data_IF_112135564700
#
_entry.id   IF_112135564700
#
_cell.length_a   1.000
_cell.length_b   1.000
_cell.length_c   1.000
_cell.angle_alpha   90.00
_cell.angle_beta   90.00
_cell.angle_gamma   90.00
#
_symmetry.space_group_name_H-M   'P 1'
#
loop_
_entity.id
_entity.type
_entity.pdbx_description
1 polymer ?
#
# COMPACT_ATOMS: atom_id res chain seq x y z
N UNK A 1 -16.27 -9.22 4.05
CA UNK A 1 -15.61 -7.43 4.42
C UNK A 1 -15.25 -6.96 5.83
N UNK A 2 -15.61 -8.04 6.74
CA UNK A 2 -15.00 -7.93 8.20
C UNK A 2 -13.74 -7.79 8.12
N UNK A 3 -12.87 -9.08 7.68
CA UNK A 3 -11.65 -10.02 7.69
C UNK A 3 -11.13 -8.90 7.25
N UNK A 4 -11.38 -8.23 6.29
CA UNK A 4 -10.59 -7.41 4.98
C UNK A 4 -9.65 -6.17 5.88
N UNK A 5 -10.78 -5.15 6.45
CA UNK A 5 -10.66 -4.33 6.97
C UNK A 5 -10.13 -4.55 8.57
N UNK A 6 -10.15 -5.74 9.50
CA UNK A 6 -9.71 -5.14 10.16
C UNK A 6 -8.76 -6.50 10.21
N UNK A 7 -8.20 -7.62 9.56
CA UNK A 7 -7.08 -8.06 10.15
C UNK A 7 -6.00 -8.40 8.71
N UNK A 8 -6.34 -7.91 7.51
CA UNK A 8 -5.75 -8.02 6.44
C UNK A 8 -4.98 -6.52 6.06
N UNK A 9 -5.04 -5.63 6.69
CA UNK A 9 -4.66 -4.70 6.08
C UNK A 9 -4.02 -3.20 7.58
N UNK A 10 -5.24 -3.42 9.05
CA UNK A 10 -4.64 -2.41 9.62
C UNK A 10 -2.83 -2.65 10.36
N UNK A 11 -2.73 -4.18 10.69
CA UNK A 11 -1.34 -3.95 11.64
C UNK A 11 -0.41 -3.55 10.50
N UNK A 12 0.02 -3.45 9.34
CA UNK A 12 0.63 -2.76 8.51
C UNK A 12 0.62 -0.92 8.75
N UNK A 13 -0.53 -0.44 8.67
CA UNK A 13 -0.98 0.87 8.57
C UNK A 13 -0.65 1.07 10.31
N UNK A 14 -0.87 0.69 11.21
CA UNK A 14 -0.85 0.65 12.70
C UNK A 14 0.89 1.03 13.06
N UNK A 15 1.63 0.02 12.23
CA UNK A 15 3.15 -0.20 12.34
C UNK A 15 3.64 1.67 11.62
N UNK A 16 3.20 2.05 11.11
CA UNK A 16 3.65 3.28 10.30
C UNK A 16 3.62 4.55 11.75
N UNK A 17 2.84 4.31 12.65
CA UNK A 17 3.07 5.81 13.77
C UNK A 17 4.24 5.05 14.59
N UNK A 18 5.31 3.85 14.04
CA UNK A 18 6.78 3.89 14.57
C UNK A 18 7.56 4.62 13.58
N UNK A 19 6.98 4.94 12.36
CA UNK A 19 8.10 5.91 11.39
C UNK A 19 8.77 6.63 12.10
N UNK A 20 10.08 7.08 12.24
CA UNK A 20 10.68 8.08 12.80
C UNK A 20 10.97 9.44 11.21
N UNK A 21 10.93 9.82 10.78
CA UNK A 21 11.15 10.63 9.95
C UNK A 21 12.79 11.85 10.31
N UNK A 22 12.52 12.06 11.64
CA UNK A 22 13.85 12.57 12.49
C UNK A 22 14.05 11.70 13.71
N UNK A 23 15.68 11.98 13.85
CA UNK A 23 16.10 11.57 15.41
C UNK A 23 16.19 12.15 16.13
N UNK A 24 15.69 11.94 17.50
CA UNK A 24 15.09 12.85 18.59
C UNK A 24 16.04 13.78 19.20
N UNK A 25 17.58 13.43 18.87
CA UNK A 25 18.66 14.07 18.90
C UNK A 25 19.11 15.30 17.91
N UNK A 26 18.57 15.29 16.94
CA UNK A 26 18.53 16.14 15.80
C UNK A 26 17.38 17.09 15.84
N UNK A 27 15.93 16.50 16.01
CA UNK A 27 15.07 17.26 16.72
C UNK A 27 15.19 18.24 17.62
N UNK A 28 15.96 17.94 18.75
CA UNK A 28 15.92 19.22 19.83
C UNK A 28 17.72 20.14 19.44
N UNK A 29 18.14 19.71 18.32
CA UNK A 29 19.47 20.27 17.98
C UNK A 29 18.77 21.48 16.65
N UNK A 30 17.88 21.42 15.72
CA UNK A 30 17.27 22.11 15.23
C UNK A 30 15.74 22.71 15.23
N UNK A 31 15.63 23.71 16.24
CA UNK A 31 13.86 23.62 16.65
C UNK A 31 13.36 24.48 15.61
N UNK A 32 14.32 24.84 14.71
CA UNK A 32 13.43 25.43 13.42
C UNK A 32 12.26 24.79 12.22
N UNK A 33 12.59 23.30 12.43
CA UNK A 33 11.89 22.10 11.84
C UNK A 33 10.73 22.15 12.36
N UNK A 34 10.74 22.06 13.65
CA UNK A 34 9.29 21.96 14.76
C UNK A 34 8.58 23.72 14.21
N UNK A 35 9.34 24.43 13.79
CA UNK A 35 8.11 25.71 13.03
C UNK A 35 7.79 25.82 11.69
N UNK A 36 7.95 25.10 10.98
CA UNK A 36 7.42 24.27 9.53
C UNK A 36 6.64 23.48 9.79
N UNK A 37 6.43 22.45 10.91
CA UNK A 37 5.49 21.59 11.24
C UNK A 37 3.84 22.26 11.57
N UNK A 38 4.54 23.61 12.22
CA UNK A 38 3.47 24.22 12.67
C UNK A 38 2.55 25.30 12.00
N UNK A 39 3.41 25.11 10.40
CA UNK A 39 3.08 26.36 9.24
C UNK A 39 1.87 25.60 8.94
N UNK A 40 0.85 24.33 9.09
CA UNK A 40 -0.13 23.53 8.05
C UNK A 40 0.06 23.10 7.00
N UNK A 41 1.19 23.66 6.73
CA UNK A 41 1.36 22.50 5.55
C UNK A 41 1.57 21.53 4.92
N UNK A 42 1.73 20.27 6.23
CA UNK A 42 1.68 18.98 6.41
C UNK A 42 -0.01 18.36 5.60
N UNK A 43 -1.15 19.02 5.44
CA UNK A 43 -2.05 19.06 5.44
C UNK A 43 -2.75 19.38 4.22
N UNK A 44 -2.12 19.98 3.22
CA UNK A 44 -2.86 21.08 2.22
C UNK A 44 -4.12 20.15 1.34
N UNK A 45 -5.34 20.97 1.28
CA UNK A 45 -6.14 19.79 0.51
C UNK A 45 -5.88 19.48 -1.01
N UNK A 46 -4.63 20.17 -1.33
CA UNK A 46 -3.96 19.49 -2.93
C UNK A 46 -3.50 18.00 -2.34
N UNK A 47 -2.59 18.05 -1.35
CA UNK A 47 -2.60 16.67 -0.70
C UNK A 47 -3.61 15.09 -0.92
N UNK A 48 -4.39 15.59 0.05
CA UNK A 48 -5.83 14.71 0.59
C UNK A 48 -5.91 14.39 -1.08
N UNK A 49 -6.92 15.45 -1.39
CA UNK A 49 -6.94 15.22 -3.61
C UNK A 49 -6.43 14.28 -4.20
N UNK A 50 -5.16 14.35 -3.83
CA UNK A 50 -4.22 13.78 -4.84
C UNK A 50 -4.40 12.06 -4.03
N UNK A 51 -4.08 11.84 -2.78
CA UNK A 51 -4.58 10.62 -2.58
C UNK A 51 -6.03 10.13 -2.55
N UNK A 52 -6.87 10.77 -2.65
CA UNK A 52 -8.33 10.57 -3.22
C UNK A 52 -8.06 9.52 -4.77
N UNK A 53 -7.34 11.05 -5.55
CA UNK A 53 -7.36 10.44 -6.70
C UNK A 53 -6.44 8.92 -7.35
N UNK A 54 -5.95 8.96 -6.10
CA UNK A 54 -4.14 7.90 -6.60
C UNK A 54 -5.37 6.74 -6.04
N UNK A 55 -6.06 6.88 -4.85
CA UNK A 55 -6.98 5.56 -4.21
C UNK A 55 -8.15 4.98 -5.08
N UNK A 56 -9.00 6.10 -5.92
CA UNK A 56 -9.69 6.04 -6.83
C UNK A 56 -9.41 5.08 -8.34
N UNK A 57 -7.96 5.44 -8.64
CA UNK A 57 -7.06 5.13 -9.63
C UNK A 57 -6.96 3.65 -9.37
N UNK A 58 -6.28 3.77 -8.12
CA UNK A 58 -5.80 1.71 -7.88
C UNK A 58 -7.14 1.03 -7.86
N UNK A 59 -8.39 1.78 -6.84
CA UNK A 59 -9.52 0.75 -7.01
C UNK A 59 -9.97 0.34 -8.25
N UNK A 60 -9.98 1.34 -9.01
CA UNK A 60 -10.37 1.21 -10.50
C UNK A 60 -9.89 0.10 -11.42
N UNK A 61 -7.95 0.47 -10.85
CA UNK A 61 -7.61 -0.12 -11.82
C UNK A 61 -7.50 -2.03 -11.56
N UNK A 62 -7.78 -2.02 -10.73
CA UNK A 62 -7.82 -3.49 -9.59
C UNK A 62 -9.12 -4.10 -10.20
N UNK A 63 -10.35 -3.35 -9.87
CA UNK A 63 -11.68 -3.92 -10.44
C UNK A 63 -11.51 -4.18 -12.27
N UNK A 64 -11.71 -3.00 -12.49
CA UNK A 64 -11.86 -2.90 -13.60
C UNK A 64 -10.42 -4.13 -14.31
N UNK A 65 -9.65 -4.19 -14.53
CA UNK A 65 -8.44 -5.04 -15.21
C UNK A 65 -8.63 -6.62 -15.12
N UNK A 66 -8.96 -6.74 -13.75
CA UNK A 66 -9.47 -8.00 -13.07
C UNK A 66 -10.46 -8.53 -13.97
N UNK A 67 -11.82 -7.88 -14.21
CA UNK A 67 -12.65 -8.36 -14.88
C UNK A 67 -12.52 -8.27 -16.91
N UNK A 68 -11.63 -7.44 -16.91
CA UNK A 68 -10.72 -7.38 -18.85
C UNK A 68 -10.20 -8.75 -18.70
N UNK A 69 -9.42 -9.08 -17.48
CA UNK A 69 -8.36 -10.70 -17.70
C UNK A 69 -9.53 -11.29 -17.72
N UNK A 70 -10.25 -11.80 -16.90
CA UNK A 70 -11.22 -13.00 -16.68
C UNK A 70 -12.31 -12.95 -17.57
N UNK A 71 -12.67 -11.61 -18.41
CA UNK A 71 -14.09 -11.68 -19.26
C UNK A 71 -15.13 -12.22 -18.48
N UNK A 72 -15.06 -11.47 -17.17
CA UNK A 72 -16.02 -11.76 -16.25
C UNK A 72 -16.57 -10.36 -15.21
N UNK A 73 -17.65 -9.96 -15.29
CA UNK A 73 -18.38 -9.03 -14.51
C UNK A 73 -18.76 -9.51 -12.99
N UNK A 74 -18.69 -10.70 -12.47
CA UNK A 74 -19.02 -11.44 -11.35
C UNK A 74 -18.13 -12.83 -11.32
N UNK A 75 -18.18 -13.24 -10.04
CA UNK A 75 -18.34 -14.60 -10.00
C UNK A 75 -16.73 -14.89 -8.69
N UNK A 76 -16.29 -16.55 -8.69
CA UNK A 76 -15.61 -16.46 -7.49
C UNK A 76 -13.72 -16.77 -7.73
N UNK A 77 -13.63 -16.13 -8.92
CA UNK A 77 -12.16 -16.10 -9.74
C UNK A 77 -12.15 -14.87 -10.06
N UNK A 78 -13.11 -14.08 -10.11
CA UNK A 78 -12.91 -12.53 -10.36
C UNK A 78 -12.64 -11.87 -9.12
N UNK A 79 -13.81 -12.45 -8.01
CA UNK A 79 -13.06 -11.80 -6.33
C UNK A 79 -11.92 -12.34 -6.23
N UNK A 80 -11.41 -13.79 -6.28
CA UNK A 80 -10.14 -14.16 -5.80
C UNK A 80 -9.10 -13.39 -6.10
N UNK A 81 -8.99 -12.82 -7.82
CA UNK A 81 -7.98 -12.06 -8.23
C UNK A 81 -7.65 -10.59 -7.76
N UNK A 82 -9.17 -9.88 -7.59
CA UNK A 82 -9.16 -8.69 -7.54
C UNK A 82 -8.98 -8.35 -5.86
N UNK A 83 -9.53 -9.56 -5.18
CA UNK A 83 -9.30 -9.15 -3.67
C UNK A 83 -8.11 -9.63 -2.97
N UNK A 84 -7.39 -10.55 -4.35
CA UNK A 84 -5.56 -10.37 -3.57
C UNK A 84 -4.65 -9.88 -4.04
N UNK A 85 -5.22 -9.02 -5.14
CA UNK A 85 -4.44 -7.99 -5.75
C UNK A 85 -4.44 -6.33 -4.80
N UNK A 86 -5.39 -6.25 -4.18
CA UNK A 86 -5.88 -5.33 -3.21
C UNK A 86 -5.20 -5.52 -2.18
N UNK A 87 -5.38 -6.72 -1.78
CA UNK A 87 -4.56 -6.91 -0.31
C UNK A 87 -2.70 -6.83 -0.92
N UNK A 88 -2.49 -7.18 -1.74
CA UNK A 88 -1.20 -6.93 -2.02
C UNK A 88 -0.68 -5.82 -2.39
N UNK A 89 -1.64 -5.05 -2.74
CA UNK A 89 -1.45 -3.57 -3.61
C UNK A 89 -1.67 -2.55 -2.70
N UNK A 90 -2.22 -2.88 -1.35
CA UNK A 90 -2.02 -1.85 0.15
C UNK A 90 -0.52 -2.21 0.79
N UNK A 91 -0.40 -3.74 0.97
CA UNK A 91 0.75 -4.00 2.02
C UNK A 91 2.01 -3.54 1.15
N UNK A 92 1.96 -3.57 -0.27
CA UNK A 92 3.00 -2.90 -1.26
C UNK A 92 3.44 -1.43 -0.91
N UNK A 93 2.16 -0.38 -1.11
CA UNK A 93 2.17 0.71 -0.88
C UNK A 93 2.71 0.94 0.63
N UNK A 94 1.95 0.45 1.57
CA UNK A 94 2.63 0.47 2.54
C UNK A 94 4.19 0.33 2.90
N UNK A 95 5.00 -0.74 2.13
CA UNK A 95 6.15 -0.76 2.57
C UNK A 95 6.84 0.09 1.71
N UNK A 96 6.03 0.78 0.95
CA UNK A 96 6.74 2.03 -0.56
C UNK A 96 6.68 3.43 0.43
N UNK A 97 6.11 3.70 1.29
CA UNK A 97 5.43 4.59 2.63
C UNK A 97 6.60 4.53 3.36
N UNK A 98 6.69 3.81 4.02
CA UNK A 98 8.51 3.54 5.21
C UNK A 98 9.35 4.63 4.64
N UNK A 99 9.59 5.36 5.68
CA UNK A 99 11.22 5.77 5.26
C UNK A 99 12.00 5.24 6.26
N UNK A 100 11.71 5.00 7.25
CA UNK A 100 12.69 4.69 8.39
C UNK A 100 11.96 2.78 8.44
N UNK A 101 13.33 1.43 8.12
CA UNK A 101 12.65 0.18 8.59
C UNK A 101 12.89 0.14 10.08
N UNK A 102 11.74 -0.01 10.56
CA UNK A 102 11.65 -0.77 12.18
C UNK A 102 11.55 -2.29 11.63
N UNK A 103 12.01 -2.82 12.48
CA UNK A 103 11.53 -4.63 12.60
C UNK A 103 10.43 -4.87 12.65
N UNK A 104 9.68 -4.44 13.84
CA UNK A 104 8.31 -4.36 14.33
C UNK A 104 7.12 -4.41 12.83
N UNK A 105 7.55 -3.35 11.50
CA UNK A 105 6.97 -3.13 10.48
C UNK A 105 6.92 -4.24 9.72
N UNK A 106 8.29 -5.01 9.17
CA UNK A 106 8.57 -6.42 8.88
C UNK A 106 7.78 -7.11 9.20
N UNK A 107 7.79 -7.47 10.40
CA UNK A 107 6.83 -8.47 11.16
C UNK A 107 5.33 -7.86 10.91
N UNK A 108 4.78 -6.51 10.60
CA UNK A 108 3.42 -6.38 10.71
C UNK A 108 3.15 -6.70 9.25
N UNK A 109 3.83 -6.27 8.00
CA UNK A 109 3.65 -6.42 6.55
C UNK A 109 3.96 -8.21 6.62
N UNK A 110 5.03 -8.77 6.52
CA UNK A 110 4.75 -10.13 6.29
C UNK A 110 3.88 -11.11 7.08
N UNK A 111 4.00 -10.47 8.55
CA UNK A 111 2.61 -11.17 9.35
C UNK A 111 1.36 -11.13 8.67
N UNK A 112 0.91 -9.96 8.27
CA UNK A 112 -0.06 -9.96 7.28
C UNK A 112 -1.02 -10.27 6.31
N UNK A 113 0.65 -10.59 5.29
CA UNK A 113 0.62 -11.65 4.45
C UNK A 113 0.00 -12.86 4.87
N UNK A 114 1.44 -13.41 5.67
CA UNK A 114 0.90 -14.52 6.00
C UNK A 114 -0.54 -15.22 6.69
N UNK A 115 -0.89 -14.18 7.78
CA UNK A 115 -2.52 -14.02 7.87
C UNK A 115 -3.45 -14.27 7.11
N UNK A 116 -2.94 -13.79 5.55
CA UNK A 116 -4.22 -13.28 4.56
C UNK A 116 -3.81 -14.73 3.57
N UNK A 117 -2.28 -15.35 3.66
CA UNK A 117 -2.28 -16.40 2.69
C UNK A 117 -2.92 -17.99 3.70
N UNK A 118 -2.48 -17.79 5.10
CA UNK A 118 -3.24 -19.00 5.82
C UNK A 118 -4.79 -18.98 5.23
N UNK A 119 -5.64 -17.81 5.68
CA UNK A 119 -6.48 -17.89 5.49
C UNK A 119 -7.25 -18.39 4.07
N UNK A 120 -6.72 -18.26 2.81
CA UNK A 120 -7.17 -18.59 1.49
C UNK A 120 -7.43 -20.04 1.65
N UNK A 121 -7.10 -21.00 2.48
CA UNK A 121 -7.77 -22.00 1.90
C UNK A 121 -8.90 -22.18 2.40
N UNK A 122 -9.67 -21.28 3.52
CA UNK A 122 -10.70 -21.63 4.33
C UNK A 122 -11.83 -20.71 3.58
N UNK A 123 -11.32 -19.83 2.57
CA UNK A 123 -12.19 -19.28 1.86
C UNK A 123 -12.99 -19.56 0.53
N UNK A 124 -13.16 -21.29 0.34
CA UNK A 124 -13.58 -21.90 -0.48
C UNK A 124 -14.96 -21.67 -0.86
N UNK A 125 -15.89 -20.82 0.16
CA UNK A 125 -17.20 -20.56 -0.36
C UNK A 125 -17.11 -19.41 -1.46
N UNK A 126 -16.04 -18.69 -1.11
CA UNK A 126 -16.15 -16.80 -1.79
C UNK A 126 -14.98 -17.17 -3.23
N UNK A 127 -13.83 -18.03 -3.15
CA UNK A 127 -13.06 -18.12 -3.82
C UNK A 127 -12.67 -19.65 -4.79
N UNK A 128 -12.50 -20.06 -6.03
CA UNK A 128 -12.01 -20.81 -7.05
C UNK A 128 -10.94 -21.46 -6.35
N UNK A 129 -10.65 -22.78 -5.44
CA UNK A 129 -9.81 -22.57 -5.06
C UNK A 129 -8.92 -23.65 -5.60
N UNK A 130 -9.26 -24.17 -6.60
CA UNK A 130 -8.97 -24.91 -7.84
C UNK A 130 -8.23 -24.15 -8.56
N UNK A 131 -8.70 -22.96 -8.92
CA UNK A 131 -8.28 -21.63 -9.75
C UNK A 131 -7.25 -20.71 -9.05
N UNK A 132 -7.27 -20.76 -7.46
CA UNK A 132 -5.73 -19.95 -7.04
C UNK A 132 -4.78 -20.85 -7.13
N UNK A 133 -4.88 -22.25 -6.84
CA UNK A 133 -3.38 -22.72 -7.24
C UNK A 133 -2.70 -23.10 -8.57
N UNK A 134 -3.35 -22.10 -9.75
CA UNK A 134 -3.45 -22.27 -10.90
C UNK A 134 -2.19 -21.05 -11.36
N UNK A 135 -0.98 -21.17 -12.15
CA UNK A 135 -0.12 -20.22 -12.91
C UNK A 135 -1.13 -19.30 -13.41
N UNK A 136 -2.59 -19.29 -13.98
CA UNK A 136 -3.42 -18.57 -14.68
C UNK A 136 -3.85 -17.59 -13.43
N UNK A 137 -4.33 -17.79 -12.61
CA UNK A 137 -4.05 -17.12 -11.00
C UNK A 137 -2.94 -15.93 -11.04
N UNK A 138 -1.98 -16.52 -11.04
CA UNK A 138 -0.91 -15.83 -10.42
C UNK A 138 -0.67 -14.89 -11.52
N UNK A 139 -0.29 -14.39 -12.49
CA UNK A 139 0.09 -14.08 -13.69
C UNK A 139 -0.86 -12.83 -13.69
N UNK A 140 -1.98 -12.90 -13.58
CA UNK A 140 -3.54 -11.80 -13.83
C UNK A 140 -3.05 -11.51 -12.03
N UNK A 141 -3.09 -11.87 -11.01
CA UNK A 141 -2.89 -11.13 -10.06
C UNK A 141 -1.28 -10.22 -9.94
N UNK A 142 -0.20 -10.81 -10.57
CA UNK A 142 0.94 -9.86 -10.71
C UNK A 142 0.65 -8.49 -12.03
N UNK A 143 -0.19 -8.77 -12.76
CA UNK A 143 -0.43 -7.63 -13.84
C UNK A 143 -1.42 -7.01 -13.02
N UNK A 144 -1.90 -7.46 -12.70
CA UNK A 144 -3.42 -6.44 -11.86
C UNK A 144 -2.36 -5.61 -10.85
N UNK A 145 -1.19 -6.27 -10.10
CA UNK A 145 -0.91 -5.81 -8.88
C UNK A 145 0.28 -4.25 -9.87
N UNK A 146 1.09 -4.80 -10.95
CA UNK A 146 1.89 -3.95 -11.28
C UNK A 146 1.07 -3.17 -12.21
N UNK A 147 0.32 -2.95 -12.78
CA UNK A 147 -0.59 -1.74 -13.31
C UNK A 147 -1.03 -1.14 -12.36
N UNK A 148 -1.48 -0.95 -11.29
CA UNK A 148 -2.14 -0.36 -9.85
C UNK A 148 -1.04 0.43 -8.95
N UNK A 149 0.17 0.03 -9.36
CA UNK A 149 1.52 0.28 -8.63
C UNK A 149 2.41 0.94 -9.13
N UNK A 150 2.64 0.30 -9.96
CA UNK A 150 3.91 0.86 -10.96
C UNK A 150 3.81 2.45 -11.04
N UNK A 151 2.68 3.07 -11.47
CA UNK A 151 2.77 4.57 -11.54
C UNK A 151 2.59 5.04 -10.45
N UNK A 152 2.04 4.64 -9.41
CA UNK A 152 2.11 5.58 -8.47
C UNK A 152 3.18 5.48 -7.65
N UNK A 153 3.67 4.34 -7.64
CA UNK A 153 5.55 4.44 -7.15
C UNK A 153 6.63 5.50 -8.20
N UNK A 154 5.82 5.41 -9.26
CA UNK A 154 6.97 6.25 -10.49
C UNK A 154 6.58 7.94 -10.26
N UNK A 155 5.18 8.22 -9.70
CA UNK A 155 5.12 9.41 -9.72
C UNK A 155 5.81 10.04 -8.12
N UNK A 156 5.78 9.06 -7.04
CA UNK A 156 6.16 9.40 -5.86
C UNK A 156 7.78 9.18 -5.78
N UNK A 157 8.74 8.57 -6.72
CA UNK A 157 9.61 9.08 -7.37
C UNK A 157 10.60 10.13 -7.89
N UNK A 158 9.81 10.44 -8.94
CA UNK A 158 9.44 11.31 -9.84
C UNK A 158 9.63 12.69 -8.59
N UNK A 159 8.46 12.47 -7.79
CA UNK A 159 8.33 13.85 -6.87
C UNK A 159 9.60 14.24 -5.52
N UNK A 160 9.90 13.04 -5.31
CA UNK A 160 11.29 12.77 -4.28
C UNK A 160 12.03 13.50 -5.08
N UNK A 161 12.70 13.24 -6.74
CA UNK A 161 13.97 13.57 -7.00
C UNK A 161 13.81 14.84 -7.36
N UNK A 162 12.45 15.87 -7.70
CA UNK A 162 12.30 17.40 -7.89
C UNK A 162 12.33 17.57 -6.94
N UNK A 163 11.56 17.66 -5.78
CA UNK A 163 11.84 18.61 -4.45
C UNK A 163 12.39 18.08 -3.42
N UNK A 164 13.10 17.37 -3.12
CA UNK A 164 14.07 16.97 -2.45
C UNK A 164 13.36 17.49 -0.83
N UNK A 165 12.95 16.93 0.18
CA UNK A 165 12.20 17.34 1.17
C UNK A 165 13.31 18.25 2.21
N UNK A 166 13.30 19.07 2.49
CA UNK A 166 14.98 20.54 3.37
C UNK A 166 15.66 19.42 4.34
N UNK A 167 14.78 18.21 4.99
CA UNK A 167 15.61 17.88 5.74
C UNK A 167 16.92 16.81 5.02
N UNK A 168 17.04 16.68 4.12
CA UNK A 168 17.96 16.37 2.84
C UNK A 168 19.40 16.74 2.91
N UNK A 169 19.06 18.37 3.31
CA UNK A 169 20.23 19.50 3.01
C UNK A 169 20.45 19.23 4.11
N UNK A 170 20.82 18.76 5.07
CA UNK A 170 21.12 19.14 6.75
C UNK A 170 22.05 17.94 6.65
N UNK A 171 21.91 16.52 6.18
CA UNK A 171 22.72 15.47 6.17
C UNK A 171 23.79 15.29 5.31
N UNK A 172 24.29 16.77 4.70
CA UNK A 172 25.54 16.72 3.66
C UNK A 172 26.68 17.66 5.40
#
# INVERSE_FOLDING_TARGET
>A
MVGYATVYTNAPVFSLVLDRDVDEQLANLYPELYKELKSGRSLSYTSFFTWVLVSVYQGAIIQGLSQILLDSISGPRLISVSFTALVINELLMVAVSVTTWHPVMIICIVGTALVYAASVPFLGDYFDLKFVITLDWLWRVVAVCAVSLVPVWAGKLIKRSWRPPSYRKVRG
#
